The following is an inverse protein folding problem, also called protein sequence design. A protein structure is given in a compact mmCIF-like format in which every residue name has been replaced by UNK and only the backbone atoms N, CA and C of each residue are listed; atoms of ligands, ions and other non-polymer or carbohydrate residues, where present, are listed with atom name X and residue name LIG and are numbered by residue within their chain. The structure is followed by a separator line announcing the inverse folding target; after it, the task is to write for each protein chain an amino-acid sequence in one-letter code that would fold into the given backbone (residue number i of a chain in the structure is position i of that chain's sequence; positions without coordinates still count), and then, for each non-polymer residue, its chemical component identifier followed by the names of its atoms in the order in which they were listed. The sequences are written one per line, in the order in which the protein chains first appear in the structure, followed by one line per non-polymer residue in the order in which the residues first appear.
data_IF_003550387484
#
_entry.id   IF_003550387484
#
_cell.length_a   1.000
_cell.length_b   1.000
_cell.length_c   1.000
_cell.angle_alpha   90.00
_cell.angle_beta   90.00
_cell.angle_gamma   90.00
#
_symmetry.space_group_name_H-M   'P 1'
#
loop_
_entity.id
_entity.type
_entity.pdbx_description
1 polymer ?
#
# COMPACT_ATOMS: atom_id res chain seq x y z
N UNK A 1 38.30 -96.59 -6.99
CA UNK A 1 37.60 -96.26 -7.42
C UNK A 1 36.86 -94.73 -7.82
N UNK A 2 37.47 -94.24 -8.55
CA UNK A 2 36.27 -94.43 -10.02
C UNK A 2 35.38 -93.62 -10.22
N UNK A 3 35.66 -92.18 -10.78
CA UNK A 3 34.20 -91.17 -10.94
C UNK A 3 34.39 -90.17 -11.92
N UNK A 4 35.42 -90.54 -13.13
CA UNK A 4 35.01 -90.15 -14.76
C UNK A 4 34.03 -89.18 -15.22
N UNK A 5 33.80 -87.85 -14.72
CA UNK A 5 32.58 -87.42 -15.64
C UNK A 5 33.64 -85.76 -16.24
N UNK A 6 33.89 -86.33 -17.58
CA UNK A 6 33.60 -85.04 -18.51
C UNK A 6 32.65 -84.44 -18.98
N UNK A 7 33.08 -83.10 -18.37
CA UNK A 7 31.79 -81.77 -18.86
C UNK A 7 32.41 -81.11 -19.97
N UNK A 8 31.99 -81.45 -21.13
CA UNK A 8 32.44 -80.25 -22.72
C UNK A 8 31.74 -79.13 -22.51
N UNK A 9 32.81 -77.90 -22.17
CA UNK A 9 32.05 -76.95 -22.07
C UNK A 9 32.34 -76.66 -23.32
N UNK A 10 31.21 -76.35 -24.01
CA UNK A 10 30.85 -75.48 -25.41
C UNK A 10 30.93 -73.74 -25.03
N UNK A 11 32.48 -73.72 -25.43
CA UNK A 11 33.12 -71.91 -26.19
C UNK A 11 31.88 -71.37 -27.04
N UNK A 12 30.36 -70.66 -25.89
CA UNK A 12 29.69 -69.83 -27.12
C UNK A 12 31.03 -68.94 -27.09
N UNK A 13 31.57 -68.31 -27.84
CA UNK A 13 32.30 -66.68 -28.64
C UNK A 13 31.31 -66.35 -28.85
N UNK A 14 31.10 -65.45 -27.58
CA UNK A 14 30.24 -64.26 -28.15
C UNK A 14 30.93 -62.96 -28.85
N UNK A 15 30.84 -63.11 -30.11
CA UNK A 15 31.57 -62.45 -31.46
C UNK A 15 30.81 -60.77 -30.84
N UNK A 16 31.27 -60.03 -29.96
CA UNK A 16 31.26 -58.38 -29.66
C UNK A 16 31.70 -57.99 -31.15
N UNK A 17 30.76 -57.56 -32.20
CA UNK A 17 30.51 -56.53 -33.09
C UNK A 17 30.99 -55.79 -32.95
N UNK A 18 32.20 -54.76 -32.37
CA UNK A 18 32.44 -53.65 -32.66
C UNK A 18 31.78 -53.19 -33.53
N UNK A 19 30.68 -52.92 -33.56
CA UNK A 19 30.08 -51.56 -35.02
C UNK A 19 31.09 -50.67 -35.10
N UNK A 20 32.34 -50.51 -35.35
CA UNK A 20 33.54 -49.91 -35.47
C UNK A 20 32.66 -48.58 -37.26
N UNK A 21 31.56 -47.88 -35.95
CA UNK A 21 30.90 -46.96 -36.48
C UNK A 21 32.10 -45.95 -37.64
N UNK A 22 31.69 -46.20 -38.79
CA UNK A 22 32.72 -44.87 -40.03
C UNK A 22 32.62 -43.83 -39.42
N UNK A 23 34.19 -43.53 -38.59
CA UNK A 23 34.20 -42.01 -38.16
C UNK A 23 33.73 -41.06 -39.48
N UNK A 24 32.12 -41.07 -40.57
CA UNK A 24 32.04 -40.16 -41.07
C UNK A 24 32.12 -38.19 -40.54
N UNK A 25 33.28 -38.25 -40.99
CA UNK A 25 33.30 -36.19 -40.56
C UNK A 25 32.22 -35.61 -41.52
N UNK A 26 31.39 -34.69 -40.77
CA UNK A 26 30.51 -34.03 -41.03
C UNK A 26 31.05 -33.11 -42.32
N UNK A 27 29.90 -33.13 -43.30
CA UNK A 27 30.01 -32.19 -44.60
C UNK A 27 30.15 -30.58 -43.97
N UNK A 28 31.05 -29.86 -44.28
CA UNK A 28 30.76 -28.52 -43.92
C UNK A 28 29.57 -27.98 -43.82
N UNK A 29 28.40 -28.67 -44.81
CA UNK A 29 27.22 -27.86 -45.06
C UNK A 29 26.09 -28.25 -43.91
N UNK A 30 26.90 -29.99 -43.09
CA UNK A 30 25.85 -30.41 -41.80
C UNK A 30 26.67 -29.65 -41.11
N UNK A 31 27.65 -29.45 -40.80
CA UNK A 31 28.14 -28.38 -39.32
C UNK A 31 27.54 -27.09 -39.71
N UNK A 32 27.66 -26.35 -40.99
CA UNK A 32 26.69 -25.33 -40.67
C UNK A 32 25.60 -24.95 -40.66
N UNK A 33 24.54 -26.18 -41.00
CA UNK A 33 22.91 -26.28 -40.76
C UNK A 33 22.64 -26.71 -39.40
N UNK A 34 23.46 -27.43 -38.74
CA UNK A 34 23.87 -27.86 -37.18
C UNK A 34 24.30 -26.38 -35.76
N UNK A 35 25.34 -25.79 -36.70
CA UNK A 35 25.00 -23.89 -35.74
C UNK A 35 23.94 -23.31 -35.88
N UNK A 36 23.31 -22.76 -37.05
CA UNK A 36 22.55 -22.01 -37.38
C UNK A 36 21.18 -22.75 -36.73
N UNK A 37 20.97 -23.99 -36.31
CA UNK A 37 20.17 -24.72 -35.69
C UNK A 37 20.11 -24.20 -34.09
N UNK A 38 21.35 -24.71 -33.62
CA UNK A 38 22.15 -24.52 -32.73
C UNK A 38 21.74 -23.04 -31.99
N UNK A 39 22.20 -21.83 -32.64
CA UNK A 39 21.94 -20.86 -32.50
C UNK A 39 20.51 -20.07 -32.60
N UNK A 40 20.08 -20.45 -33.21
CA UNK A 40 18.12 -19.93 -33.64
C UNK A 40 17.56 -20.59 -32.23
N UNK A 41 17.41 -22.45 -31.28
CA UNK A 41 17.23 -23.25 -30.23
C UNK A 41 17.94 -21.78 -28.77
N UNK A 42 19.11 -21.36 -28.77
CA UNK A 42 20.03 -20.75 -28.09
C UNK A 42 19.07 -19.54 -27.76
N UNK A 43 18.78 -18.87 -28.46
CA UNK A 43 18.42 -17.74 -29.00
C UNK A 43 16.79 -17.39 -28.17
N UNK A 44 16.49 -18.80 -28.66
CA UNK A 44 14.76 -19.07 -28.32
C UNK A 44 14.79 -19.13 -26.68
N UNK A 45 15.77 -20.00 -25.85
CA UNK A 45 15.90 -20.37 -25.12
C UNK A 45 16.46 -19.22 -24.33
N UNK A 46 17.13 -18.65 -24.93
CA UNK A 46 17.76 -16.91 -24.08
C UNK A 46 15.87 -15.49 -23.86
N UNK A 47 15.53 -15.81 -24.93
CA UNK A 47 14.20 -14.97 -24.90
C UNK A 47 13.54 -14.99 -24.05
N UNK A 48 13.10 -16.64 -23.83
CA UNK A 48 11.86 -17.21 -22.98
C UNK A 48 12.28 -16.61 -21.41
N UNK A 49 13.70 -17.41 -21.31
CA UNK A 49 14.23 -16.82 -19.90
C UNK A 49 14.09 -15.12 -19.65
N UNK A 50 14.13 -14.24 -20.23
CA UNK A 50 14.40 -12.91 -19.96
C UNK A 50 12.92 -12.56 -19.91
N UNK A 51 12.18 -12.93 -20.82
CA UNK A 51 10.62 -12.36 -20.61
C UNK A 51 10.22 -13.28 -19.27
N UNK A 52 10.38 -14.56 -19.33
CA UNK A 52 9.83 -15.33 -17.69
C UNK A 52 10.55 -14.28 -16.59
N UNK A 53 11.53 -13.74 -16.74
CA UNK A 53 12.27 -13.07 -15.64
C UNK A 53 11.64 -11.84 -15.38
N UNK A 54 11.38 -10.71 -16.67
CA UNK A 54 10.54 -9.78 -16.65
C UNK A 54 9.12 -9.93 -15.88
N UNK A 55 8.48 -11.00 -16.76
CA UNK A 55 6.72 -11.28 -15.93
C UNK A 55 6.97 -11.68 -14.64
N UNK A 56 7.61 -12.14 -14.00
CA UNK A 56 8.40 -12.61 -12.66
C UNK A 56 8.36 -11.26 -11.95
N UNK A 57 9.72 -10.56 -12.15
CA UNK A 57 9.52 -9.32 -11.54
C UNK A 57 8.18 -8.23 -11.50
N UNK A 58 7.88 -7.97 -12.70
CA UNK A 58 6.87 -7.36 -12.68
C UNK A 58 4.93 -7.83 -11.92
N UNK A 59 5.05 -9.12 -12.35
CA UNK A 59 4.22 -9.62 -11.18
C UNK A 59 4.20 -9.57 -9.74
N UNK A 60 5.73 -10.04 -9.19
CA UNK A 60 6.22 -9.67 -7.93
C UNK A 60 5.55 -8.06 -7.46
N UNK A 61 6.54 -7.30 -8.06
CA UNK A 61 6.33 -5.74 -7.69
C UNK A 61 4.25 -5.23 -8.24
N UNK A 62 3.80 -5.57 -8.57
CA UNK A 62 2.70 -5.39 -8.78
C UNK A 62 1.81 -6.11 -7.56
N UNK A 63 1.89 -7.21 -7.26
CA UNK A 63 1.49 -7.91 -6.21
C UNK A 63 1.44 -7.11 -4.93
N UNK A 64 2.83 -6.84 -4.62
CA UNK A 64 3.26 -6.55 -3.27
C UNK A 64 2.70 -5.10 -3.39
N UNK A 65 2.56 -3.82 -4.78
CA UNK A 65 1.83 -2.54 -4.40
C UNK A 65 0.39 -3.09 -3.85
N UNK A 66 -0.03 -3.97 -5.04
CA UNK A 66 -1.71 -3.91 -4.68
C UNK A 66 -2.06 -4.34 -3.26
N UNK A 67 -1.13 -5.26 -2.35
CA UNK A 67 -1.27 -5.73 -1.34
C UNK A 67 -1.19 -4.52 0.05
N UNK A 68 -0.29 -3.38 -0.35
CA UNK A 68 0.10 -2.31 0.23
C UNK A 68 -1.24 -1.40 0.36
N UNK A 69 -1.41 -1.04 -1.02
CA UNK A 69 -2.60 -0.18 -1.00
C UNK A 69 -3.44 -0.26 -0.27
N UNK A 70 -4.04 -1.61 -0.80
CA UNK A 70 -5.68 -1.85 0.11
C UNK A 70 -5.28 -1.74 1.35
N UNK A 71 -4.05 -2.24 2.09
CA UNK A 71 -3.54 -2.00 3.29
C UNK A 71 -3.64 -0.69 3.83
N UNK A 72 -3.38 0.30 3.28
CA UNK A 72 -3.06 1.72 3.24
C UNK A 72 -4.68 1.97 3.68
N UNK A 73 -5.43 1.76 2.20
CA UNK A 73 -6.67 1.99 1.90
C UNK A 73 -7.97 1.44 3.64
N UNK A 74 -7.43 0.26 3.90
CA UNK A 74 -8.54 0.08 5.33
C UNK A 74 -8.04 0.63 6.07
N UNK A 75 -6.77 1.18 6.14
CA UNK A 75 -6.46 1.81 7.27
C UNK A 75 -6.93 3.40 7.73
N UNK A 76 -6.98 4.01 6.81
CA UNK A 76 -7.64 5.27 6.21
C UNK A 76 -8.86 5.09 6.31
N UNK A 77 -9.36 4.67 5.39
CA UNK A 77 -11.17 4.91 6.03
C UNK A 77 -11.52 3.76 6.89
N UNK A 78 -10.41 3.39 8.35
CA UNK A 78 -10.95 3.27 9.62
C UNK A 78 -10.56 4.23 10.36
N UNK A 79 -9.57 5.02 9.62
CA UNK A 79 -9.30 6.48 10.53
C UNK A 79 -10.59 7.35 10.19
N UNK A 80 -10.73 7.57 9.46
CA UNK A 80 -11.75 8.85 8.66
C UNK A 80 -13.10 8.20 9.07
N UNK A 81 -13.42 7.13 9.41
CA UNK A 81 -14.53 6.68 10.08
C UNK A 81 -14.93 6.72 11.68
N UNK A 82 -13.51 6.91 11.79
CA UNK A 82 -13.83 6.48 13.83
C UNK A 82 -13.48 8.23 14.05
N UNK A 83 -12.83 8.92 13.08
CA UNK A 83 -12.97 10.60 13.33
C UNK A 83 -14.51 10.90 13.47
N UNK A 84 -14.59 11.95 14.40
CA UNK A 84 -16.07 13.09 14.78
C UNK A 84 -15.72 13.96 13.85
N UNK A 85 -14.54 14.46 13.37
CA UNK A 85 -14.55 16.06 12.05
C UNK A 85 -13.14 15.63 11.66
N UNK A 86 -13.75 16.34 10.02
CA UNK A 86 -12.47 16.50 9.15
C UNK A 86 -11.93 17.98 9.48
N UNK A 87 -10.60 17.93 9.98
CA UNK A 87 -10.12 19.22 10.26
C UNK A 87 -9.76 20.33 9.37
N UNK A 88 -8.40 19.70 8.58
CA UNK A 88 -8.04 20.83 7.39
C UNK A 88 -7.53 19.65 6.22
N UNK A 89 -7.56 19.79 4.95
CA UNK A 89 -6.92 19.03 4.41
C UNK A 89 -6.45 19.83 2.64
N UNK A 90 -5.01 19.38 2.64
CA UNK A 90 -4.80 19.49 1.44
C UNK A 90 -3.80 18.15 0.35
N UNK A 91 -3.13 18.43 -0.54
CA UNK A 91 -2.85 17.55 -1.13
C UNK A 91 -1.97 16.60 -0.56
N UNK A 92 -1.20 16.65 0.74
CA UNK A 92 -0.17 16.56 1.39
C UNK A 92 -0.89 15.93 2.35
N UNK A 93 -1.60 16.35 3.00
CA UNK A 93 -2.14 16.18 4.43
C UNK A 93 -3.76 16.01 4.55
N UNK A 94 -4.05 15.59 5.86
CA UNK A 94 -5.46 15.45 6.21
C UNK A 94 -5.52 15.23 7.66
N UNK A 95 -5.90 16.57 8.13
CA UNK A 95 -5.66 16.06 9.84
C UNK A 95 -7.16 15.91 10.06
N UNK A 96 -7.08 15.50 11.00
CA UNK A 96 -8.49 14.69 12.08
C UNK A 96 -8.50 15.08 13.20
N UNK A 97 -9.86 15.20 13.85
CA UNK A 97 -10.47 15.15 15.35
C UNK A 97 -10.82 13.49 15.54
N UNK A 98 -9.62 12.66 15.98
CA UNK A 98 -10.06 11.19 15.87
C UNK A 98 -11.13 10.77 16.31
N UNK A 99 -11.19 11.34 18.00
CA UNK A 99 -12.78 10.79 18.94
C UNK A 99 -12.19 12.19 19.87
N UNK A 100 -13.32 11.72 20.76
CA UNK A 100 -13.45 12.42 21.67
C UNK A 100 -13.33 11.71 23.37
N UNK A 101 -12.51 11.51 23.66
CA UNK A 101 -11.87 10.43 24.25
C UNK A 101 -12.82 10.93 26.04
N UNK A 102 -12.94 12.02 26.26
CA UNK A 102 -13.83 12.62 27.26
C UNK A 102 -14.87 12.53 27.52
N UNK A 103 -15.64 12.74 26.30
CA UNK A 103 -17.12 12.80 26.09
C UNK A 103 -17.58 14.52 26.73
N UNK A 104 -16.49 15.14 26.50
CA UNK A 104 -16.93 16.38 26.79
C UNK A 104 -17.12 17.32 25.46
N UNK A 105 -16.58 17.24 24.36
CA UNK A 105 -17.40 17.79 23.16
C UNK A 105 -16.27 19.04 22.81
N UNK A 106 -15.46 18.95 23.28
CA UNK A 106 -14.13 20.08 22.81
C UNK A 106 -12.99 19.37 22.18
N UNK A 107 -12.43 19.98 21.24
CA UNK A 107 -11.30 19.46 20.62
C UNK A 107 -10.21 19.41 21.13
N UNK A 108 -9.14 18.40 21.75
CA UNK A 108 -8.15 18.34 22.19
C UNK A 108 -6.76 18.05 21.60
N UNK A 109 -5.80 18.23 21.32
CA UNK A 109 -4.49 18.25 21.13
C UNK A 109 -4.78 16.59 20.91
N UNK A 110 -4.05 15.92 22.15
CA UNK A 110 -4.31 14.75 22.19
C UNK A 110 -5.00 13.29 21.45
N UNK A 111 -6.02 14.66 21.10
CA UNK A 111 -7.74 13.77 20.28
C UNK A 111 -6.97 13.90 18.67
N UNK A 112 -6.08 14.71 18.47
CA UNK A 112 -5.80 15.11 16.67
C UNK A 112 -4.89 13.95 16.03
N UNK A 113 -4.84 13.73 14.61
CA UNK A 113 -4.23 12.60 14.19
C UNK A 113 -4.22 13.57 12.41
N UNK A 114 -2.36 13.94 11.93
CA UNK A 114 -1.97 13.78 10.50
C UNK A 114 -1.88 12.70 9.79
N UNK A 115 -2.46 12.83 8.52
CA UNK A 115 -1.81 11.91 7.56
C UNK A 115 -1.47 12.57 7.04
N UNK A 116 -0.08 12.53 6.55
CA UNK A 116 0.41 13.08 5.16
C UNK A 116 1.59 12.54 5.04
N UNK A 117 1.79 12.98 3.22
CA UNK A 117 3.12 11.91 2.51
C UNK A 117 4.03 12.67 2.62
N UNK A 118 4.94 11.80 3.34
CA UNK A 118 6.55 12.27 3.11
C UNK A 118 7.12 11.70 1.96
N UNK A 119 7.18 12.80 1.15
CA UNK A 119 8.12 13.11 -0.20
C UNK A 119 9.15 12.76 -0.37
N UNK A 120 10.31 12.84 0.82
CA UNK A 120 11.51 12.54 0.47
C UNK A 120 11.75 11.12 0.74
N UNK A 121 10.74 10.03 1.70
CA UNK A 121 10.75 8.75 1.96
C UNK A 121 10.11 8.16 1.08
N UNK A 122 9.10 8.85 0.43
CA UNK A 122 7.85 8.21 -0.43
C UNK A 122 7.07 7.37 0.48
N UNK A 123 6.32 8.06 1.85
CA UNK A 123 5.93 7.26 2.84
C UNK A 123 4.82 8.07 2.98
N UNK A 124 3.31 7.49 3.32
CA UNK A 124 2.12 7.53 3.74
C UNK A 124 2.28 7.40 5.00
N UNK A 125 2.24 8.52 5.71
CA UNK A 125 2.57 8.81 7.46
C UNK A 125 1.36 8.92 8.03
N UNK A 126 1.21 8.80 9.35
CA UNK A 126 0.06 9.05 10.68
C UNK A 126 1.10 9.55 11.81
N UNK A 127 0.65 10.45 11.94
CA UNK A 127 0.97 11.20 13.17
C UNK A 127 -0.02 11.74 14.34
N UNK A 128 0.22 11.60 15.55
CA UNK A 128 -0.53 11.56 16.79
C UNK A 128 0.89 12.40 17.44
N UNK A 129 -0.15 13.63 18.19
CA UNK A 129 0.96 14.38 19.05
C UNK A 129 1.76 13.97 19.76
N UNK A 130 1.23 12.78 20.58
CA UNK A 130 1.48 12.19 22.00
C UNK A 130 2.20 10.65 21.43
N UNK A 131 2.53 9.87 22.24
CA UNK A 131 3.26 8.53 21.76
C UNK A 131 1.59 7.78 22.24
N UNK A 132 1.63 6.16 21.80
CA UNK A 132 1.04 5.33 22.38
C UNK A 132 1.20 5.31 24.09
N UNK A 133 2.56 5.15 24.03
CA UNK A 133 3.02 5.01 25.01
C UNK A 133 2.65 6.12 26.24
N UNK A 134 2.59 7.02 25.90
CA UNK A 134 2.89 7.99 26.96
C UNK A 134 1.63 8.16 28.25
N UNK A 135 1.97 8.25 29.20
CA UNK A 135 0.98 8.77 30.71
C UNK A 135 0.36 9.43 30.19
N UNK A 136 -0.97 9.47 31.09
CA UNK A 136 -2.11 10.86 31.12
C UNK A 136 -1.45 12.04 31.74
N UNK A 137 0.03 11.63 32.67
CA UNK A 137 0.88 13.17 33.25
C UNK A 137 1.68 13.09 32.17
N UNK A 138 1.97 12.80 31.04
CA UNK A 138 2.97 13.22 30.19
C UNK A 138 1.85 13.99 28.99
N UNK A 139 0.32 13.44 28.46
CA UNK A 139 -0.43 13.99 28.02
C UNK A 139 -0.81 15.34 28.27
N UNK A 140 -1.29 15.06 29.91
CA UNK A 140 -1.71 16.02 30.72
C UNK A 140 -0.67 17.84 30.83
N UNK A 141 0.55 17.37 30.83
CA UNK A 141 1.44 18.24 30.68
C UNK A 141 1.75 18.93 29.48
N UNK A 142 1.45 18.48 28.27
CA UNK A 142 1.86 18.76 26.65
C UNK A 142 0.06 19.25 25.76
N UNK A 143 -0.90 18.53 26.69
CA UNK A 143 -2.47 18.72 25.79
C UNK A 143 -3.03 20.13 25.73
N UNK A 144 -3.66 20.60 25.02
CA UNK A 144 -4.66 21.34 25.54
C UNK A 144 -5.71 22.06 24.39
N UNK A 145 -6.93 22.19 24.96
CA UNK A 145 -7.85 22.82 23.89
C UNK A 145 -7.48 23.39 22.61
N UNK A 146 -8.20 22.86 21.25
CA UNK A 146 -8.28 23.03 19.96
C UNK A 146 -8.90 23.62 19.53
N UNK A 147 -9.21 24.69 19.15
CA UNK A 147 -10.43 25.68 18.41
C UNK A 147 -10.87 24.79 17.07
N UNK A 148 -11.93 24.69 16.60
CA UNK A 148 -12.62 24.59 14.95
C UNK A 148 -11.66 25.50 14.04
N UNK A 149 -11.52 26.36 13.85
CA UNK A 149 -10.62 26.97 13.16
C UNK A 149 -9.12 27.28 12.98
N UNK A 150 -8.76 26.56 13.94
CA UNK A 150 -6.92 26.10 14.16
C UNK A 150 -7.22 24.95 13.76
N UNK A 151 -7.88 24.18 14.02
CA UNK A 151 -7.85 22.51 13.48
C UNK A 151 -8.05 22.78 11.93
N UNK A 152 -8.93 23.40 11.56
CA UNK A 152 -8.96 24.06 10.16
C UNK A 152 -7.74 24.54 9.55
N UNK A 153 -6.80 25.08 10.29
CA UNK A 153 -5.48 26.05 9.35
C UNK A 153 -4.61 24.63 8.75
N UNK A 154 -4.35 25.53 7.70
CA UNK A 154 -3.03 24.60 7.29
C UNK A 154 -1.95 24.38 7.67
N UNK A 155 -1.61 25.71 8.84
CA UNK A 155 -0.45 25.42 9.97
C UNK A 155 -0.23 24.29 10.57
N UNK A 156 -1.50 23.58 10.83
CA UNK A 156 -2.17 23.04 12.34
C UNK A 156 -1.32 21.41 11.77
N UNK A 157 -1.13 20.80 10.57
CA UNK A 157 -0.14 19.77 10.70
C UNK A 157 0.94 19.67 11.52
N UNK A 158 1.82 21.43 10.95
CA UNK A 158 2.78 20.90 11.46
C UNK A 158 3.31 21.18 13.44
N UNK A 159 1.81 21.50 13.72
CA UNK A 159 1.74 21.58 15.04
C UNK A 159 2.14 19.99 15.82
N UNK A 160 0.96 19.18 15.15
CA UNK A 160 1.34 18.21 15.65
C UNK A 160 1.79 17.32 15.29
N UNK A 161 2.70 17.63 14.01
CA UNK A 161 3.87 16.63 13.59
C UNK A 161 5.22 17.34 14.51
N UNK A 162 5.03 18.46 14.64
CA UNK A 162 6.37 19.31 15.94
C UNK A 162 6.11 19.05 17.38
N UNK A 163 4.96 18.41 17.92
CA UNK A 163 4.72 18.21 19.18
C UNK A 163 6.26 17.35 19.97
N UNK A 164 6.22 17.52 20.88
CA UNK A 164 7.38 16.97 21.43
C UNK A 164 7.47 15.27 21.94
N UNK A 165 6.22 14.77 22.27
CA UNK A 165 5.90 13.57 22.72
C UNK A 165 5.24 13.07 21.04
N UNK A 166 5.47 13.74 19.66
CA UNK A 166 4.60 13.14 18.47
C UNK A 166 5.04 11.98 17.91
N UNK A 167 4.35 11.01 17.91
CA UNK A 167 4.70 9.17 17.56
C UNK A 167 4.26 9.39 15.79
N UNK A 168 4.68 8.65 14.78
CA UNK A 168 4.49 9.08 13.57
C UNK A 168 5.05 7.37 13.37
N UNK A 169 3.66 6.74 12.56
CA UNK A 169 3.66 5.37 12.20
C UNK A 169 3.64 5.38 10.53
N UNK A 170 4.31 4.55 10.23
CA UNK A 170 4.00 4.55 8.42
C UNK A 170 3.08 3.37 8.31
N UNK A 171 2.40 4.41 7.00
CA UNK A 171 1.05 3.88 6.97
C UNK A 171 1.28 2.37 5.35
N UNK A 172 1.59 3.04 4.61
CA UNK A 172 2.62 2.83 3.66
C UNK A 172 3.89 3.24 3.20
N UNK A 173 4.68 2.69 2.15
CA UNK A 173 5.90 2.95 1.60
C UNK A 173 5.27 3.03 0.29
N UNK A 174 6.34 3.20 -0.77
CA UNK A 174 6.13 3.88 -2.18
C UNK A 174 5.14 4.90 -2.72
N UNK A 175 4.75 5.59 -1.88
CA UNK A 175 3.67 6.92 -2.18
C UNK A 175 3.95 7.73 -3.44
N UNK A 176 4.30 7.74 -4.46
CA UNK A 176 4.29 8.78 -4.96
C UNK A 176 3.62 9.87 -5.20
N UNK A 177 2.25 10.22 -5.03
CA UNK A 177 1.50 11.43 -4.81
C UNK A 177 0.20 10.45 -4.04
N UNK A 178 -0.23 12.09 -3.11
CA UNK A 178 -1.80 11.74 -2.54
C UNK A 178 -2.43 12.75 -2.60
N UNK A 179 -3.26 12.73 -3.10
CA UNK A 179 -4.43 13.68 -2.92
C UNK A 179 -6.26 13.71 -2.05
N UNK A 180 -6.25 14.82 -1.99
CA UNK A 180 -7.27 14.76 -0.89
C UNK A 180 -8.20 15.59 -0.61
N UNK A 181 -9.81 15.36 -1.49
CA UNK A 181 -10.49 16.70 -1.37
C UNK A 181 -11.33 16.60 -0.62
N UNK A 182 -12.50 17.15 -0.51
CA UNK A 182 -13.46 17.46 0.56
C UNK A 182 -15.02 17.90 -0.35
N UNK A 183 -15.97 17.37 0.45
CA UNK A 183 -17.21 17.89 -0.27
C UNK A 183 -17.53 18.89 0.00
N UNK A 184 -17.24 19.84 1.27
CA UNK A 184 -16.83 21.53 1.63
C UNK A 184 -15.41 21.74 1.97
N UNK A 185 -15.38 22.98 2.51
CA UNK A 185 -14.29 23.68 2.78
C UNK A 185 -13.21 22.59 3.98
N UNK A 186 -12.45 22.76 4.47
CA UNK A 186 -11.72 22.34 5.47
C UNK A 186 -12.33 23.71 6.87
N UNK A 187 -12.83 22.51 7.53
CA UNK A 187 -13.69 22.67 8.89
C UNK A 187 -14.52 22.12 8.81
N UNK A 188 -15.22 22.04 7.83
CA UNK A 188 -16.82 21.71 7.05
C UNK A 188 -17.23 20.41 6.40
N UNK A 189 -15.92 19.75 5.95
CA UNK A 189 -16.07 18.54 5.10
C UNK A 189 -16.57 17.46 6.02
N UNK A 190 -17.41 16.72 5.44
CA UNK A 190 -18.02 15.73 6.18
C UNK A 190 -17.71 14.29 4.99
N UNK A 191 -17.07 14.41 4.40
CA UNK A 191 -16.75 13.26 3.39
C UNK A 191 -15.28 13.55 2.50
N UNK A 192 -14.33 13.18 3.11
CA UNK A 192 -13.32 12.84 2.50
C UNK A 192 -13.28 11.85 1.38
N UNK A 193 -12.52 12.22 -0.03
CA UNK A 193 -12.35 11.71 -1.14
C UNK A 193 -10.51 11.63 -0.75
N UNK A 194 -10.06 10.15 -0.99
CA UNK A 194 -8.24 10.58 -0.82
C UNK A 194 -7.90 9.14 -1.58
N UNK A 195 -7.38 9.78 -2.59
CA UNK A 195 -6.50 9.19 -4.01
C UNK A 195 -4.93 9.05 -3.13
N UNK A 196 -4.65 8.09 -3.72
CA UNK A 196 -2.97 7.31 -3.77
C UNK A 196 -2.63 6.71 -4.52
N UNK A 197 -1.21 7.42 -5.08
CA UNK A 197 -0.77 6.44 -6.46
C UNK A 197 0.53 6.06 -5.86
N UNK A 198 0.40 4.77 -5.82
CA UNK A 198 1.59 4.00 -5.33
C UNK A 198 2.63 3.44 -6.73
N UNK A 199 3.83 3.50 -6.84
CA UNK A 199 4.66 3.10 -7.51
C UNK A 199 5.67 2.22 -7.48
N UNK A 200 5.74 1.29 -8.17
CA UNK A 200 7.22 0.63 -7.71
C UNK A 200 7.49 0.25 -9.07
N UNK A 201 8.80 0.16 -9.25
CA UNK A 201 9.44 0.43 -10.55
C UNK A 201 8.61 0.86 -11.49
N UNK A 202 8.16 0.23 -12.56
CA UNK A 202 7.03 0.88 -13.77
C UNK A 202 6.03 0.47 -13.75
N UNK A 203 5.62 0.07 -12.27
CA UNK A 203 4.14 -0.43 -12.26
C UNK A 203 3.27 0.80 -11.39
N UNK A 204 2.34 1.79 -11.83
CA UNK A 204 1.49 2.07 -10.91
C UNK A 204 0.24 2.28 -10.93
N UNK A 205 -0.23 2.49 -9.19
CA UNK A 205 -1.48 1.78 -9.22
C UNK A 205 -2.15 3.26 -8.29
N UNK A 206 -3.55 2.97 -8.53
CA UNK A 206 -4.12 4.28 -8.16
C UNK A 206 -4.81 3.77 -7.07
N UNK A 207 -5.34 4.24 -6.19
CA UNK A 207 -6.07 3.52 -4.87
C UNK A 207 -7.16 4.94 -4.13
N UNK A 208 -8.32 5.01 -4.34
CA UNK A 208 -9.09 5.86 -4.41
C UNK A 208 -10.51 5.57 -3.05
N UNK A 209 -10.36 6.30 -2.22
CA UNK A 209 -11.04 6.34 -0.74
C UNK A 209 -12.15 7.67 -0.95
N UNK A 210 -13.70 7.23 -0.53
CA UNK A 210 -14.23 7.71 -0.10
C UNK A 210 -15.03 7.59 1.00
N UNK A 211 -15.00 8.09 2.27
CA UNK A 211 -15.25 8.15 3.29
C UNK A 211 -15.31 9.36 4.37
N UNK A 212 -16.04 9.13 5.60
CA UNK A 212 -16.23 9.95 6.27
C UNK A 212 -16.61 9.64 7.97
N UNK A 213 -16.54 10.77 8.98
CA UNK A 213 -16.71 10.42 9.99
C UNK A 213 -18.16 9.89 10.64
N UNK A 214 -18.06 8.40 11.01
CA UNK A 214 -19.60 7.97 11.59
C UNK A 214 -20.59 8.41 12.12
N UNK A 215 -19.61 8.82 13.02
CA UNK A 215 -20.76 10.39 13.93
C UNK A 215 -19.87 11.86 14.42
N UNK A 216 -20.46 12.24 12.96
CA UNK A 216 -19.68 13.10 12.80
C UNK A 216 -20.57 14.53 14.02
N UNK A 217 -19.31 15.42 14.24
CA UNK A 217 -19.73 16.62 15.40
C UNK A 217 -19.76 17.45 14.34
N UNK A 218 -20.99 17.68 13.24
CA UNK A 218 -21.10 18.75 12.62
C UNK A 218 -22.18 20.13 13.30
N UNK A 219 -22.05 19.56 14.73
CA UNK A 219 -23.02 20.79 15.31
C UNK A 219 -21.69 21.74 15.63
N UNK A 220 -20.85 21.56 15.81
CA UNK A 220 -19.88 22.48 16.39
C UNK A 220 -18.80 23.47 15.33
N UNK A 221 -19.42 22.97 13.91
CA UNK A 221 -19.33 24.16 12.63
C UNK A 221 -20.73 24.76 11.80
N UNK A 222 -21.52 24.16 12.22
CA UNK A 222 -22.82 24.36 11.84
C UNK A 222 -23.11 26.15 12.99
N UNK A 223 -23.68 27.07 11.76
CA UNK A 223 -23.90 28.26 12.60
C UNK A 223 -25.57 28.09 13.42
N UNK A 224 -26.20 27.00 12.80
CA UNK A 224 -27.83 26.42 13.13
C UNK A 224 -26.92 25.52 14.63
N UNK A 225 -27.34 26.46 16.05
CA UNK A 225 -27.66 26.28 17.27
C UNK A 225 -29.11 25.25 16.75
N UNK A 226 -29.34 24.20 16.32
CA UNK A 226 -29.99 22.87 16.38
C UNK A 226 -29.30 21.72 17.72
N UNK A 227 -29.31 22.28 18.69
CA UNK A 227 -28.86 21.04 19.74
C UNK A 227 -29.96 19.99 19.68
N UNK A 228 -29.35 18.57 18.66
CA UNK A 228 -30.06 17.34 18.67
C UNK A 228 -29.16 16.57 19.31
N UNK A 229 -28.99 16.72 20.68
CA UNK A 229 -28.79 15.69 22.36
C UNK A 229 -28.31 14.47 21.93
N UNK A 230 -27.46 13.71 20.91
CA UNK A 230 -27.10 12.83 21.01
C UNK A 230 -27.57 11.43 19.86
N UNK A 231 -29.33 12.72 19.37
CA UNK A 231 -29.92 11.55 18.26
C UNK A 231 -29.26 11.14 17.17
N UNK A 232 -28.44 10.90 16.71
CA UNK A 232 -28.14 10.57 15.16
C UNK A 232 -29.20 10.92 14.63
N UNK A 233 -29.62 12.16 14.26
CA UNK A 233 -29.85 12.69 12.69
C UNK A 233 -29.69 12.00 11.64
N UNK A 234 -30.43 11.26 11.65
CA UNK A 234 -30.91 10.23 10.29
C UNK A 234 -31.48 11.45 9.66
N UNK A 235 -30.18 12.51 8.67
CA UNK A 235 -30.17 13.64 7.60
C UNK A 235 -30.23 12.60 6.70
N UNK A 236 -31.26 12.40 5.79
CA UNK A 236 -31.61 11.92 4.80
C UNK A 236 -30.84 12.66 3.92
N UNK A 237 -29.22 11.55 3.59
CA UNK A 237 -28.18 12.50 2.96
C UNK A 237 -29.07 12.39 1.22
N UNK A 238 -29.33 13.25 0.95
CA UNK A 238 -29.99 13.69 -0.34
C UNK A 238 -28.94 13.45 -1.69
N UNK A 239 -29.19 12.96 -2.16
CA UNK A 239 -27.65 12.85 -3.55
C UNK A 239 -28.20 13.92 -4.15
N UNK A 240 -27.97 15.08 -3.59
CA UNK A 240 -27.47 16.10 -3.99
C UNK A 240 -25.85 15.89 -5.07
N UNK A 241 -25.84 15.78 -6.19
CA UNK A 241 -23.94 15.79 -6.79
C UNK A 241 -23.21 16.43 -5.79
N UNK A 242 -22.63 15.15 -5.04
CA UNK A 242 -21.32 16.09 -4.66
C UNK A 242 -20.37 17.05 -5.08
N UNK A 243 -20.50 18.26 -4.99
CA UNK A 243 -19.42 19.16 -5.59
C UNK A 243 -17.96 18.92 -5.06
N UNK A 244 -16.96 18.20 -5.61
CA UNK A 244 -16.05 18.32 -4.64
C UNK A 244 -15.37 19.22 -4.77
N UNK A 245 -14.41 19.95 -3.56
CA UNK A 245 -14.03 20.99 -3.31
C UNK A 245 -12.16 20.65 -3.34
N UNK A 246 -11.10 20.95 -4.73
CA UNK A 246 -9.85 20.35 -4.28
C UNK A 246 -9.26 22.07 -4.05
N UNK A 247 -8.54 21.64 -3.05
CA UNK A 247 -7.82 22.71 -2.11
C UNK A 247 -7.66 24.04 -2.73
#
# INVERSE_FOLDING_TARGET
MQGKRDGRRVRRRIRVELVVGSRRAFSLIELLIASICTLAVVTAGTTMVVAVGYVTCTGTADQSTATEGHGAVRRINKLLREARLIGYYDNSNLVLWTKDNNSNDAIELDETAVLWRDAGSEELRLTTPFARTATSAEIAAGNRGVSVAELSDGAFPATIQGASGAETTVLAGRVDSMDVKGNAPAGQAQVAHVSLFLKADEVQKEFNICAGPRAPADYLTSSSLNTNDGRATKHKRRLNPRVWIVP
#
